data_IF_695727647279
#
_entry.id   IF_695727647279
#
_cell.length_a   1.000
_cell.length_b   1.000
_cell.length_c   1.000
_cell.angle_alpha   90.00
_cell.angle_beta   90.00
_cell.angle_gamma   90.00
#
_symmetry.space_group_name_H-M   'P 1'
#
loop_
_entity.id
_entity.type
_entity.pdbx_description
1 polymer ?
#
# COMPACT_ATOMS: atom_id res chain seq x y z
N UNK A 1 21.56 15.90 7.10
CA UNK A 1 20.32 16.64 6.80
C UNK A 1 19.84 15.86 5.13
N UNK A 2 19.60 15.03 5.29
CA UNK A 2 19.09 14.54 3.76
C UNK A 2 18.27 15.49 3.24
N UNK A 3 17.87 16.07 2.04
CA UNK A 3 16.83 16.34 1.77
C UNK A 3 16.27 15.14 0.53
N UNK A 4 15.07 14.88 1.61
CA UNK A 4 14.34 13.77 0.57
C UNK A 4 13.48 14.89 -0.47
N UNK A 5 13.83 14.27 -1.68
CA UNK A 5 13.40 15.16 -2.83
C UNK A 5 11.86 15.08 -2.98
N UNK A 6 11.03 16.32 -3.32
CA UNK A 6 10.00 16.36 -3.26
C UNK A 6 8.63 15.52 -4.09
N UNK A 7 7.79 14.62 -3.92
CA UNK A 7 7.18 14.00 -4.80
C UNK A 7 5.97 14.58 -4.96
N UNK A 8 6.01 14.91 -5.64
CA UNK A 8 4.22 15.90 -6.62
C UNK A 8 2.99 14.82 -6.76
N UNK A 9 2.91 13.51 -7.29
CA UNK A 9 1.90 12.58 -7.11
C UNK A 9 1.33 12.51 -5.89
N UNK A 10 1.61 12.16 -4.82
CA UNK A 10 1.54 11.76 -3.41
C UNK A 10 0.63 12.44 -3.19
N UNK A 11 0.21 13.40 -3.49
CA UNK A 11 -0.84 14.64 -3.22
C UNK A 11 -2.25 14.49 -3.96
N UNK A 12 -1.84 14.20 -4.97
CA UNK A 12 -3.17 13.93 -6.20
C UNK A 12 -3.41 12.06 -5.94
N UNK A 13 -2.58 11.45 -5.40
CA UNK A 13 -3.24 10.12 -4.98
C UNK A 13 -3.86 10.54 -4.07
N UNK A 14 -3.58 11.08 -3.15
CA UNK A 14 -4.26 10.81 -2.20
C UNK A 14 -5.86 11.56 -2.37
N UNK A 15 -5.88 12.71 -2.89
CA UNK A 15 -7.37 13.10 -3.58
C UNK A 15 -8.29 12.78 -4.33
N UNK A 16 -7.43 11.97 -4.93
CA UNK A 16 -7.89 10.56 -5.80
C UNK A 16 -8.68 9.25 -4.63
N UNK A 17 -7.61 9.00 -3.87
CA UNK A 17 -8.15 8.14 -2.61
C UNK A 17 -9.77 8.74 -2.12
N UNK A 18 -9.55 9.95 -1.81
CA UNK A 18 -11.04 10.81 -1.22
C UNK A 18 -11.94 10.51 -1.60
N UNK A 19 -11.97 10.79 -2.92
CA UNK A 19 -12.93 10.98 -4.10
C UNK A 19 -13.86 9.37 -4.29
N UNK A 20 -12.45 8.15 -4.30
CA UNK A 20 -12.97 7.18 -4.38
C UNK A 20 -14.04 6.46 -3.16
N UNK A 21 -13.21 6.82 -2.04
CA UNK A 21 -13.90 6.72 -0.75
C UNK A 21 -15.00 7.34 -0.24
N UNK A 22 -15.52 8.09 -1.39
CA UNK A 22 -16.35 9.45 -0.60
C UNK A 22 -16.34 10.00 0.67
N UNK A 23 -15.16 10.31 1.06
CA UNK A 23 -14.26 10.72 2.62
C UNK A 23 -15.58 11.99 3.02
N UNK A 24 -15.91 11.49 4.05
CA UNK A 24 -16.88 12.34 5.30
C UNK A 24 -18.20 12.53 4.41
N UNK A 25 -18.75 11.70 3.44
CA UNK A 25 -20.36 11.92 2.97
C UNK A 25 -21.15 11.15 4.08
N UNK A 26 -22.04 11.32 4.06
CA UNK A 26 -22.70 10.65 5.40
C UNK A 26 -23.16 8.97 5.46
N UNK A 27 -22.41 8.18 5.10
CA UNK A 27 -22.59 6.47 4.54
C UNK A 27 -21.28 6.21 5.96
N UNK A 28 -21.87 5.62 7.23
CA UNK A 28 -20.66 5.50 8.12
C UNK A 28 -19.91 3.94 7.71
N UNK A 29 -20.07 3.33 7.07
CA UNK A 29 -19.46 2.85 6.55
C UNK A 29 -17.81 2.60 6.65
N UNK A 30 -17.33 3.50 6.91
CA UNK A 30 -15.35 3.62 6.77
C UNK A 30 -15.11 4.72 7.63
N UNK A 31 -14.24 4.16 8.80
CA UNK A 31 -13.21 5.35 9.27
C UNK A 31 -12.23 5.00 9.01
N UNK A 32 -11.77 6.90 9.21
CA UNK A 32 -10.75 6.99 8.57
C UNK A 32 -9.49 7.84 9.29
N UNK A 33 -8.35 7.26 9.06
CA UNK A 33 -7.15 8.34 9.68
C UNK A 33 -6.09 8.93 8.69
N UNK A 34 -6.19 9.75 8.45
CA UNK A 34 -4.87 10.39 7.41
C UNK A 34 -4.01 11.27 7.88
N UNK A 35 -2.80 10.38 7.25
CA UNK A 35 -1.40 11.04 7.97
C UNK A 35 -0.43 11.64 6.70
N UNK A 36 -0.50 13.10 6.61
CA UNK A 36 0.06 13.72 5.27
C UNK A 36 0.85 15.01 5.77
N UNK A 37 1.68 14.86 4.83
CA UNK A 37 3.26 16.18 5.30
C UNK A 37 2.52 17.23 4.32
N UNK A 38 1.78 17.43 3.42
CA UNK A 38 1.06 18.38 3.06
C UNK A 38 -0.54 19.15 2.85
N UNK A 39 -0.91 20.26 3.30
CA UNK A 39 -1.92 20.73 2.95
C UNK A 39 -2.84 20.53 1.49
N UNK A 40 -4.52 19.81 1.79
CA UNK A 40 -4.95 19.57 0.77
C UNK A 40 -6.34 20.53 0.79
N UNK A 41 -6.54 21.22 -0.32
CA UNK A 41 -7.81 21.71 -0.35
C UNK A 41 -8.61 21.01 -0.91
N UNK A 42 -10.00 20.51 -0.17
CA UNK A 42 -10.84 19.00 -0.60
C UNK A 42 -12.52 19.74 -0.60
N UNK A 43 -12.90 19.71 -1.70
CA UNK A 43 -14.51 19.96 -2.00
C UNK A 43 -15.31 18.29 -2.18
N UNK A 44 -15.98 17.95 -0.82
CA UNK A 44 -16.90 16.71 -1.28
C UNK A 44 -17.72 16.90 -2.07
N UNK A 45 -18.61 15.52 -2.42
CA UNK A 45 -19.45 15.80 -2.88
C UNK A 45 -20.50 16.32 -2.75
N UNK A 46 -20.93 17.05 -2.01
CA UNK A 46 -21.95 17.88 -1.61
C UNK A 46 -21.41 19.44 -1.58
N UNK A 47 -20.24 19.71 -2.33
CA UNK A 47 -19.92 21.01 -2.44
C UNK A 47 -18.96 21.40 -1.88
N UNK A 48 -19.13 20.94 -0.14
CA UNK A 48 -18.74 21.55 0.80
C UNK A 48 -17.19 21.96 0.60
N UNK A 49 -16.49 23.35 0.54
CA UNK A 49 -14.99 23.19 0.80
C UNK A 49 -14.55 23.07 2.31
N UNK A 50 -13.33 22.40 2.37
CA UNK A 50 -12.14 22.12 3.39
C UNK A 50 -11.05 21.99 3.40
N UNK A 51 -9.88 22.20 4.18
CA UNK A 51 -8.66 22.39 4.29
C UNK A 51 -8.34 21.09 5.00
N UNK A 52 -8.00 19.94 4.22
CA UNK A 52 -7.35 18.54 5.30
C UNK A 52 -5.69 19.42 5.75
N UNK A 53 -5.39 19.47 6.75
CA UNK A 53 -4.15 20.02 7.39
C UNK A 53 -3.13 19.02 7.39
N UNK A 54 -2.28 19.00 7.66
CA UNK A 54 -0.94 18.24 7.72
C UNK A 54 -1.07 17.28 9.02
N UNK A 55 -0.22 16.52 9.00
CA UNK A 55 -0.18 15.66 10.23
C UNK A 55 1.16 15.13 10.16
N UNK A 56 1.71 14.75 11.75
CA UNK A 56 2.78 14.21 11.65
C UNK A 56 2.79 12.48 10.81
N UNK A 57 3.75 12.73 10.04
CA UNK A 57 3.97 11.51 8.92
C UNK A 57 5.26 11.12 9.62
N UNK A 58 5.67 11.17 10.48
CA UNK A 58 7.09 10.56 11.25
C UNK A 58 6.86 9.09 11.47
N UNK A 59 8.09 8.29 11.77
CA UNK A 59 8.22 6.65 12.09
C UNK A 59 7.05 6.49 13.08
N UNK A 60 7.25 7.48 14.33
CA UNK A 60 6.64 6.92 15.21
C UNK A 60 5.08 7.82 15.53
N UNK A 61 4.92 8.50 14.62
CA UNK A 61 3.57 8.80 14.70
C UNK A 61 2.52 7.41 13.61
N UNK A 62 3.56 7.31 12.29
CA UNK A 62 3.14 5.86 11.50
C UNK A 62 2.39 4.38 12.51
N UNK A 63 3.88 4.12 13.44
CA UNK A 63 3.28 2.97 14.03
C UNK A 63 2.75 3.34 15.31
N UNK A 64 2.55 4.43 16.12
CA UNK A 64 1.34 4.23 17.13
C UNK A 64 0.16 4.06 16.38
N UNK A 65 0.18 5.13 15.54
CA UNK A 65 -0.97 4.92 15.02
C UNK A 65 -2.25 3.35 13.92
N UNK A 66 -1.13 2.76 13.88
CA UNK A 66 -1.12 1.56 13.38
C UNK A 66 -1.91 0.93 14.27
N UNK A 67 -0.61 0.64 15.17
CA UNK A 67 -0.91 -0.33 16.49
C UNK A 67 -2.21 -0.05 17.31
N UNK A 68 -2.15 1.27 17.40
CA UNK A 68 -3.51 1.72 18.14
C UNK A 68 -5.15 1.23 17.25
N UNK A 69 -4.93 1.64 15.74
CA UNK A 69 -6.59 0.85 15.09
C UNK A 69 -6.23 -0.52 15.30
N UNK A 70 -5.02 -1.11 14.59
CA UNK A 70 -5.06 -2.60 15.18
C UNK A 70 -5.50 -3.37 16.48
N UNK A 71 -5.10 -3.05 17.60
CA UNK A 71 -5.79 -2.82 18.89
C UNK A 71 -7.28 -2.85 19.07
N UNK A 72 -7.45 -1.70 18.36
CA UNK A 72 -9.39 -1.75 18.46
C UNK A 72 -9.89 -2.19 17.53
N UNK A 73 -9.44 -3.12 16.64
CA UNK A 73 -10.11 -3.34 15.44
C UNK A 73 -11.25 -4.43 16.32
N UNK A 74 -12.53 -5.04 15.50
CA UNK A 74 -13.24 -5.91 15.80
C UNK A 74 -13.55 -6.97 15.19
N UNK A 75 -13.73 -8.26 16.14
CA UNK A 75 -13.44 -9.05 14.49
C UNK A 75 -14.29 -8.77 13.63
N UNK A 76 -13.55 -9.38 12.56
CA UNK A 76 -13.87 -9.68 11.10
C UNK A 76 -13.89 -7.96 10.41
N UNK A 77 -13.29 -6.92 11.10
CA UNK A 77 -12.81 -5.51 10.39
C UNK A 77 -11.58 -5.97 9.60
N UNK A 78 -12.62 -5.44 8.15
CA UNK A 78 -11.45 -4.80 7.23
C UNK A 78 -10.44 -3.70 7.17
N UNK A 79 -9.32 -3.64 7.66
CA UNK A 79 -8.49 -2.38 7.70
C UNK A 79 -7.46 -2.31 6.56
N UNK A 80 -7.68 -1.30 5.62
CA UNK A 80 -6.48 -0.70 4.02
C UNK A 80 -6.04 0.09 4.90
N UNK A 81 -4.54 -0.30 4.41
CA UNK A 81 -3.55 0.57 4.61
C UNK A 81 -2.96 1.44 3.29
N UNK A 82 -2.94 2.37 3.08
CA UNK A 82 -2.26 2.85 1.94
C UNK A 82 -1.26 3.83 1.96
N UNK A 83 0.21 3.65 1.22
CA UNK A 83 1.20 4.26 1.10
C UNK A 83 1.71 4.73 0.11
N UNK A 84 1.68 6.31 -0.49
CA UNK A 84 2.18 6.77 -1.53
C UNK A 84 3.27 7.74 -0.89
N UNK A 85 4.64 7.12 -1.70
CA UNK A 85 5.58 7.73 -0.98
C UNK A 85 6.94 7.18 -1.43
N UNK A 86 7.78 7.82 -0.78
CA UNK A 86 9.42 7.23 -1.12
C UNK A 86 9.42 5.65 -0.21
N UNK A 87 9.88 4.74 -1.40
CA UNK A 87 10.70 3.35 -1.26
C UNK A 87 12.25 3.36 -1.40
N UNK A 88 12.67 2.60 -0.27
CA UNK A 88 14.30 2.32 -0.94
C UNK A 88 15.01 1.02 -0.57
N UNK A 89 16.13 0.40 -1.01
CA UNK A 89 16.36 -0.52 -1.12
C UNK A 89 17.35 -0.56 -0.37
N UNK A 90 17.81 -0.60 0.94
CA UNK A 90 18.70 -0.50 2.09
C UNK A 90 19.87 -1.87 1.33
N UNK A 91 21.03 -1.77 0.46
CA UNK A 91 22.22 -2.55 0.59
C UNK A 91 22.96 -2.81 1.57
N UNK A 92 22.82 -1.96 2.94
CA UNK A 92 23.92 -2.10 4.13
C UNK A 92 23.12 -2.29 4.86
N UNK A 93 23.13 -2.77 6.12
CA UNK A 93 22.63 -3.09 7.65
C UNK A 93 22.65 -1.50 8.19
N UNK A 94 21.96 -1.38 9.46
CA UNK A 94 22.66 -0.51 10.00
C UNK A 94 24.11 -0.44 10.72
N UNK A 95 24.73 -1.32 10.77
CA UNK A 95 26.33 -1.32 10.61
C UNK A 95 26.68 -1.21 10.06
N UNK A 96 26.34 -1.13 8.55
CA UNK A 96 27.26 -1.12 7.36
C UNK A 96 27.77 -1.97 6.70
N UNK A 97 27.41 -3.19 7.14
CA UNK A 97 27.57 -4.60 6.53
C UNK A 97 27.02 -5.08 5.38
N UNK A 98 27.43 -5.82 4.88
CA UNK A 98 26.59 -5.99 3.22
C UNK A 98 25.74 -7.66 4.00
N UNK A 99 24.51 -7.39 3.81
CA UNK A 99 23.83 -8.41 4.91
C UNK A 99 22.78 -9.81 3.91
N UNK A 100 23.16 -10.58 4.46
CA UNK A 100 22.35 -12.14 4.39
C UNK A 100 21.53 -12.39 3.35
N UNK A 101 21.44 -13.48 3.63
CA UNK A 101 20.03 -13.50 2.44
C UNK A 101 18.96 -13.11 2.74
N UNK A 102 18.80 -13.85 4.11
CA UNK A 102 17.34 -13.01 5.53
C UNK A 102 17.33 -11.90 5.95
N UNK A 103 17.57 -10.69 5.63
CA UNK A 103 16.76 -9.10 5.97
C UNK A 103 16.62 -9.00 4.95
N UNK A 104 15.68 -7.81 5.85
CA UNK A 104 14.69 -7.06 4.93
C UNK A 104 15.66 -5.71 4.24
N UNK A 105 15.38 -5.51 3.20
CA UNK A 105 16.32 -4.89 2.36
C UNK A 105 15.32 -3.55 2.04
N UNK A 106 14.06 -3.59 1.67
CA UNK A 106 13.08 -2.44 1.35
C UNK A 106 12.63 -2.09 2.82
N UNK A 107 12.22 -1.09 2.62
CA UNK A 107 11.83 -0.22 3.89
C UNK A 107 11.01 1.09 2.79
N UNK A 108 10.07 1.80 3.47
CA UNK A 108 9.08 3.29 3.59
C UNK A 108 10.02 3.63 3.84
N UNK A 109 10.37 5.00 3.66
CA UNK A 109 10.39 6.32 4.28
C UNK A 109 9.44 7.33 4.87
N UNK A 110 9.48 7.38 6.19
CA UNK A 110 8.55 8.31 6.83
C UNK A 110 8.98 9.81 6.76
N UNK A 111 8.34 11.12 6.89
CA UNK A 111 7.69 12.20 6.97
C UNK A 111 9.19 12.62 7.81
N UNK A 112 10.05 11.78 8.71
CA UNK A 112 10.75 12.18 9.20
C UNK A 112 12.50 11.68 8.78
N UNK A 113 12.31 11.36 7.69
CA UNK A 113 13.18 10.77 7.19
C UNK A 113 14.15 9.03 7.52
N UNK A 114 12.85 8.54 8.59
CA UNK A 114 13.14 7.64 9.57
C UNK A 114 12.42 6.26 8.33
N UNK A 115 13.62 5.40 8.05
CA UNK A 115 13.18 3.87 7.68
C UNK A 115 12.25 2.85 8.28
N UNK A 116 11.34 2.50 7.78
CA UNK A 116 10.06 1.86 8.20
C UNK A 116 10.60 -0.15 7.61
N UNK A 117 11.21 -0.96 7.94
CA UNK A 117 11.17 -1.99 7.20
C UNK A 117 9.83 -3.02 7.00
N UNK A 118 9.85 -3.55 6.31
CA UNK A 118 8.87 -4.75 5.65
C UNK A 118 8.70 -5.83 7.35
N UNK A 119 9.37 -6.29 7.99
CA UNK A 119 8.90 -6.71 9.15
C UNK A 119 8.85 -6.28 10.25
N UNK A 120 9.16 -5.06 10.42
CA UNK A 120 8.82 -3.86 11.92
C UNK A 120 7.64 -3.60 11.04
N UNK A 121 6.96 -2.91 9.51
CA UNK A 121 5.62 -2.81 9.61
C UNK A 121 4.85 -3.91 9.70
N UNK A 122 4.98 -4.98 9.27
CA UNK A 122 3.88 -5.81 9.65
C UNK A 122 4.24 -6.35 10.86
N UNK A 123 4.71 -6.43 11.71
CA UNK A 123 4.53 -6.49 13.07
C UNK A 123 4.11 -5.63 13.60
N UNK A 124 3.69 -4.73 13.43
CA UNK A 124 2.39 -3.28 13.74
C UNK A 124 1.49 -3.88 13.19
N UNK A 125 1.13 -4.29 12.07
CA UNK A 125 0.00 -5.05 11.78
C UNK A 125 -0.66 -6.12 12.41
N UNK A 126 0.73 -7.17 12.76
CA UNK A 126 0.23 -8.09 13.95
C UNK A 126 -0.49 -7.78 15.30
N UNK A 127 0.11 -6.66 15.72
CA UNK A 127 -0.93 -6.24 17.00
C UNK A 127 -2.31 -6.51 17.44
N UNK A 128 -3.33 -6.75 15.88
CA UNK A 128 -4.40 -7.16 15.76
C UNK A 128 -4.88 -7.80 17.21
N UNK A 129 -5.95 -7.62 17.65
CA UNK A 129 -6.37 -8.49 18.88
C UNK A 129 -7.52 -9.72 18.66
N UNK A 130 -7.74 -9.87 17.42
CA UNK A 130 -8.74 -10.85 16.74
C UNK A 130 -7.65 -11.52 15.59
N UNK A 131 -7.74 -12.65 15.12
CA UNK A 131 -7.11 -13.28 13.79
C UNK A 131 -8.01 -12.96 12.84
N UNK A 132 -9.44 -13.07 12.97
CA UNK A 132 -10.30 -12.64 11.99
C UNK A 132 -9.78 -11.18 10.87
N UNK A 133 -9.14 -10.61 11.25
CA UNK A 133 -9.13 -9.14 11.47
C UNK A 133 -8.34 -9.55 9.74
N UNK A 134 -8.93 -8.71 8.78
CA UNK A 134 -8.14 -8.49 7.50
C UNK A 134 -7.37 -7.22 7.20
N UNK A 135 -6.48 -7.27 6.77
CA UNK A 135 -5.73 -5.77 5.77
C UNK A 135 -4.95 -6.15 4.86
N UNK A 136 -5.37 -5.31 3.89
CA UNK A 136 -4.99 -4.91 2.55
C UNK A 136 -3.98 -3.48 2.89
N UNK A 137 -2.99 -3.86 1.82
CA UNK A 137 -1.55 -3.03 1.62
C UNK A 137 -1.66 -1.89 0.52
N UNK A 138 -1.80 -1.51 0.56
CA UNK A 138 -0.88 -0.82 -0.73
C UNK A 138 -0.19 -0.06 -0.90
N UNK A 139 1.10 0.00 -1.27
CA UNK A 139 2.52 0.63 -1.58
C UNK A 139 2.65 1.38 -2.99
N UNK A 140 2.06 2.90 -3.55
CA UNK A 140 2.58 3.42 -4.07
C UNK A 140 3.92 4.13 -3.75
N UNK A 141 4.88 3.10 -3.82
CA UNK A 141 6.40 3.64 -3.41
C UNK A 141 7.38 2.48 -4.31
N UNK A 142 8.51 2.90 -5.00
CA UNK A 142 9.77 2.53 -5.40
C UNK A 142 9.96 1.18 -4.42
N UNK A 143 10.66 -0.02 -5.13
CA UNK A 143 11.42 -1.35 -3.97
C UNK A 143 10.18 -1.65 -3.26
N UNK A 144 8.69 -1.42 -3.43
CA UNK A 144 8.12 -2.07 -2.11
C UNK A 144 7.47 -3.75 -2.44
N UNK A 145 8.36 -4.08 -3.61
CA UNK A 145 7.24 -5.55 -3.69
C UNK A 145 7.92 -6.75 -2.55
N UNK A 146 6.70 -7.11 -2.40
CA UNK A 146 7.14 -7.95 -1.38
C UNK A 146 7.66 -7.15 0.00
N UNK A 147 7.39 -6.15 0.35
CA UNK A 147 8.27 -5.51 1.63
C UNK A 147 7.64 -6.14 2.69
N UNK A 148 5.95 -6.39 3.02
CA UNK A 148 5.70 -7.27 4.23
C UNK A 148 6.07 -8.52 4.44
N UNK A 149 7.22 -9.04 3.36
CA UNK A 149 7.44 -10.57 3.62
C UNK A 149 6.69 -11.79 3.72
N UNK A 150 5.75 -11.40 3.01
CA UNK A 150 4.57 -12.61 2.64
C UNK A 150 4.60 -13.46 1.81
N UNK A 151 4.22 -14.70 2.31
CA UNK A 151 5.07 -16.16 1.82
C UNK A 151 4.47 -17.09 0.50
N UNK A 152 3.07 -15.81 0.08
CA UNK A 152 2.69 -16.21 -1.09
C UNK A 152 2.43 -14.54 -2.25
N UNK A 153 3.22 -15.21 -2.92
CA UNK A 153 2.92 -14.59 -4.38
C UNK A 153 2.28 -14.88 -5.32
N UNK A 154 1.04 -14.29 -6.40
CA UNK A 154 1.08 -14.39 -7.38
C UNK A 154 1.53 -13.41 -8.49
N UNK A 155 1.71 -14.65 -9.97
CA UNK A 155 1.81 -14.49 -10.71
C UNK A 155 1.78 -14.84 -12.11
N UNK A 156 1.80 -14.19 -13.73
CA UNK A 156 1.21 -14.67 -14.70
C UNK A 156 1.87 -15.82 -15.17
N UNK A 157 1.84 -17.04 -15.78
CA UNK A 157 2.56 -18.05 -16.37
C UNK A 157 1.46 -17.79 -17.66
N UNK A 158 1.68 -17.98 -18.65
CA UNK A 158 1.33 -17.38 -20.33
C UNK A 158 -0.52 -16.60 -19.70
N UNK A 159 -1.58 -17.18 -19.85
CA UNK A 159 -2.94 -16.92 -19.39
C UNK A 159 -3.61 -17.25 -18.05
N UNK A 160 -2.72 -17.85 -17.17
CA UNK A 160 -2.85 -18.03 -15.65
C UNK A 160 -2.08 -17.54 -14.61
N UNK A 161 -2.83 -17.16 -14.14
CA UNK A 161 -2.49 -16.30 -12.52
C UNK A 161 -2.08 -17.52 -11.66
N UNK A 162 -0.79 -17.84 -11.17
CA UNK A 162 -0.28 -18.74 -10.27
C UNK A 162 -0.16 -17.90 -9.24
N UNK A 163 -0.01 -18.82 -7.91
CA UNK A 163 0.08 -18.95 -6.30
C UNK A 163 1.30 -19.46 -6.41
N UNK A 164 2.39 -18.86 -6.08
CA UNK A 164 3.70 -19.27 -5.56
C UNK A 164 3.97 -19.32 -3.86
N UNK A 165 4.45 -20.42 -3.54
CA UNK A 165 4.75 -20.52 -1.76
C UNK A 165 6.55 -20.09 -1.81
N UNK A 166 6.31 -18.92 -1.17
CA UNK A 166 8.38 -18.35 -1.09
C UNK A 166 8.77 -19.49 0.63
N UNK A 167 9.73 -19.53 0.71
CA UNK A 167 10.24 -19.81 1.82
C UNK A 167 10.18 -18.49 3.09
N UNK A 168 9.26 -17.86 3.00
CA UNK A 168 9.32 -16.45 3.84
C UNK A 168 8.26 -17.75 5.45
N UNK A 169 8.18 -17.09 6.58
CA UNK A 169 7.45 -17.28 7.65
C UNK A 169 5.72 -17.07 7.34
N UNK A 170 5.37 -18.13 8.15
CA UNK A 170 3.71 -17.72 7.77
C UNK A 170 3.52 -16.89 8.52
N UNK A 171 2.50 -15.86 7.83
CA UNK A 171 1.58 -14.74 8.80
C UNK A 171 0.43 -15.24 9.15
N UNK A 172 -0.16 -15.31 10.46
CA UNK A 172 -1.30 -16.07 10.76
C UNK A 172 -2.86 -14.97 10.33
N UNK A 173 -2.31 -13.59 10.62
CA UNK A 173 -3.17 -12.27 10.26
C UNK A 173 -3.72 -12.47 8.29
N UNK A 174 -4.62 -12.55 8.22
CA UNK A 174 -5.32 -12.07 6.43
C UNK A 174 -4.56 -11.19 6.14
N UNK A 175 -3.52 -11.10 5.82
CA UNK A 175 -3.37 -10.29 4.98
C UNK A 175 -3.06 -10.23 3.09
N UNK A 176 -3.24 -8.62 2.51
CA UNK A 176 -3.12 -8.71 0.90
C UNK A 176 -1.88 -7.44 1.16
N UNK A 177 -1.19 -7.76 0.15
CA UNK A 177 0.09 -6.63 -0.05
C UNK A 177 -0.09 -6.58 -1.39
N UNK A 178 -0.24 -5.40 -1.68
CA UNK A 178 -0.12 -4.45 -3.33
C UNK A 178 0.85 -3.53 -3.30
N UNK A 179 1.67 -4.24 -4.32
CA UNK A 179 2.95 -2.88 -4.47
C UNK A 179 3.17 -2.59 -6.31
N UNK A 180 3.36 -1.39 -6.14
CA UNK A 180 3.67 -0.75 -7.10
C UNK A 180 4.81 -1.23 -8.31
N UNK A 181 6.28 -1.71 -7.86
CA UNK A 181 7.02 -2.47 -8.58
C UNK A 181 7.47 -3.41 -7.56
N UNK A 182 8.60 -4.89 -8.19
CA UNK A 182 9.03 -5.49 -8.20
C UNK A 182 10.20 -5.05 -7.11
N UNK A 183 10.99 -6.10 -6.44
CA UNK A 183 11.85 -5.25 -5.71
C UNK A 183 13.06 -4.12 -5.64
N UNK A 184 13.22 -4.65 -7.49
CA UNK A 184 14.24 -4.23 -8.07
C UNK A 184 14.06 -3.10 -8.94
N UNK A 185 12.55 -2.68 -9.02
CA UNK A 185 11.99 -1.65 -10.07
C UNK A 185 11.77 -0.57 -9.06
N UNK A 186 11.77 0.63 -9.91
CA UNK A 186 10.93 2.22 -9.85
C UNK A 186 9.49 2.08 -10.34
N UNK A 187 9.25 2.82 -9.03
CA UNK A 187 7.44 3.21 -9.39
C UNK A 187 7.39 4.64 -9.54
N UNK A 188 6.72 5.10 -10.11
CA UNK A 188 6.54 6.51 -10.85
C UNK A 188 5.18 6.47 -11.04
N UNK A 189 5.17 8.39 -11.00
CA UNK A 189 3.71 8.88 -11.13
C UNK A 189 3.92 9.68 -12.87
N UNK A 190 2.48 9.34 -13.24
CA UNK A 190 2.21 9.61 -14.83
C UNK A 190 1.18 10.51 -14.70
N UNK A 191 1.29 11.61 -16.22
CA UNK A 191 -0.13 12.41 -16.80
C UNK A 191 -0.75 11.56 -16.75
N UNK A 192 -2.14 11.35 -16.57
CA UNK A 192 -3.26 10.70 -17.35
C UNK A 192 -4.39 11.93 -17.65
N UNK A 193 -5.67 11.81 -17.99
CA UNK A 193 -6.53 12.72 -18.57
C UNK A 193 -6.81 13.80 -17.94
N UNK A 194 -6.95 13.28 -16.49
CA UNK A 194 -7.60 14.02 -15.30
C UNK A 194 -6.38 14.70 -13.98
N UNK A 195 -5.65 14.35 -14.53
CA UNK A 195 -4.29 14.64 -13.68
C UNK A 195 -3.23 14.20 -13.33
N UNK A 196 -2.16 13.88 -12.69
CA UNK A 196 -0.81 13.11 -12.36
C UNK A 196 -0.44 12.47 -11.16
N UNK A 197 -1.04 11.32 -11.53
CA UNK A 197 -0.79 10.24 -9.80
C UNK A 197 -0.07 9.38 -10.51
N UNK A 198 0.69 8.73 -9.23
CA UNK A 198 1.32 7.49 -8.95
C UNK A 198 0.58 6.47 -10.22
N UNK A 199 1.23 5.59 -10.96
CA UNK A 199 0.53 4.59 -11.56
C UNK A 199 0.09 3.46 -10.93
N UNK A 200 0.47 3.01 -9.76
CA UNK A 200 -0.42 1.50 -9.06
C UNK A 200 -1.90 2.46 -9.05
N UNK A 201 -1.62 3.66 -8.29
CA UNK A 201 -2.61 4.24 -7.57
C UNK A 201 -3.86 4.32 -8.72
N UNK A 202 -3.45 4.86 -9.71
CA UNK A 202 -4.88 5.39 -10.61
C UNK A 202 -4.51 3.61 -11.26
N UNK A 203 -4.05 2.92 -11.79
CA UNK A 203 -4.92 1.73 -12.44
C UNK A 203 -5.18 0.58 -11.50
N UNK A 204 -4.68 0.41 -10.20
CA UNK A 204 -6.16 0.24 -9.40
C UNK A 204 -7.72 1.10 -8.74
N UNK A 205 -7.37 1.87 -8.93
CA UNK A 205 -8.97 2.53 -9.03
C UNK A 205 -9.77 2.20 -9.92
N UNK A 206 -8.86 2.43 -10.99
CA UNK A 206 -9.85 1.78 -12.55
C UNK A 206 -9.99 0.74 -12.62
N UNK A 207 -9.46 0.08 -12.39
CA UNK A 207 -9.49 -1.29 -11.55
C UNK A 207 -10.94 -1.50 -10.73
N UNK A 208 -11.02 -0.96 -10.01
CA UNK A 208 -12.30 -1.25 -9.06
C UNK A 208 -13.47 -0.36 -9.14
N UNK A 209 -13.20 0.59 -10.18
CA UNK A 209 -14.38 1.32 -10.77
C UNK A 209 -15.03 0.67 -11.63
N UNK A 210 -14.35 -0.29 -12.62
CA UNK A 210 -14.99 -1.24 -13.95
C UNK A 210 -15.18 -2.53 -13.49
N UNK A 211 -14.88 -2.90 -11.90
CA UNK A 211 -15.15 -4.36 -11.73
C UNK A 211 -16.14 -4.51 -10.28
N UNK A 212 -17.02 -5.11 -10.42
CA UNK A 212 -18.23 -5.40 -9.38
C UNK A 212 -17.78 -6.47 -8.29
N UNK A 213 -17.10 -7.98 -8.79
CA UNK A 213 -16.65 -8.38 -8.32
C UNK A 213 -14.95 -8.94 -8.37
N UNK A 214 -14.49 -8.04 -7.69
CA UNK A 214 -12.85 -8.19 -7.67
C UNK A 214 -12.47 -9.52 -7.36
N UNK A 215 -11.38 -10.00 -8.12
CA UNK A 215 -10.85 -11.32 -7.33
C UNK A 215 -9.23 -11.31 -7.71
N UNK A 216 -8.82 -12.09 -6.63
CA UNK A 216 -6.75 -11.92 -6.61
C UNK A 216 -6.51 -11.86 -8.14
N UNK A 217 -6.89 -13.14 -8.98
CA UNK A 217 -6.64 -13.39 -10.62
C UNK A 217 -6.73 -12.02 -11.52
N UNK A 218 -8.38 -11.39 -11.31
CA UNK A 218 -8.60 -10.69 -11.81
C UNK A 218 -7.45 -9.56 -11.97
N UNK A 219 -7.30 -8.93 -10.44
CA UNK A 219 -6.39 -7.72 -10.08
C UNK A 219 -5.11 -7.69 -10.63
N UNK A 220 -4.31 -9.10 -10.10
CA UNK A 220 -3.24 -9.27 -10.98
C UNK A 220 -3.16 -9.36 -12.69
N UNK A 221 -3.84 -9.69 -13.09
CA UNK A 221 -4.22 -9.68 -14.84
C UNK A 221 -4.47 -8.42 -14.97
N UNK A 222 -4.73 -7.43 -14.18
CA UNK A 222 -5.04 -6.24 -15.16
C UNK A 222 -3.80 -5.03 -14.66
N UNK A 223 -3.29 -5.42 -13.34
CA UNK A 223 -1.95 -4.86 -12.88
C UNK A 223 -0.96 -4.96 -13.89
N UNK A 224 -0.65 -6.06 -14.13
CA UNK A 224 0.12 -6.69 -15.25
C UNK A 224 0.05 -5.47 -16.51
N UNK A 225 -0.79 -5.09 -17.02
CA UNK A 225 -0.62 -4.02 -17.50
C UNK A 225 -1.30 -2.94 -17.40
N UNK A 226 -0.51 -2.47 -16.39
CA UNK A 226 -0.73 -1.27 -15.20
C UNK A 226 -0.07 -0.23 -16.26
N UNK A 227 1.46 -0.45 -16.63
CA UNK A 227 2.18 0.20 -17.30
C UNK A 227 2.99 -0.86 -18.30
N UNK A 228 2.39 -0.42 -20.09
CA UNK A 228 2.23 -0.47 -21.34
C UNK A 228 3.47 -0.83 -21.69
N UNK A 229 4.80 0.02 -21.24
CA UNK A 229 6.21 -0.18 -21.24
C UNK A 229 7.30 -1.11 -20.12
N UNK A 230 6.47 -2.04 -19.39
CA UNK A 230 7.11 -2.64 -18.69
C UNK A 230 7.88 -2.40 -17.87
N UNK A 231 8.05 -0.93 -17.09
CA UNK A 231 8.96 0.12 -16.62
C UNK A 231 8.08 -0.80 -15.55
N UNK A 232 7.31 -0.55 -14.68
CA UNK A 232 6.85 -0.55 -13.21
C UNK A 232 5.67 -1.75 -13.72
N UNK A 233 6.32 -2.48 -12.85
CA UNK A 233 5.16 -4.34 -12.38
C UNK A 233 5.06 -4.12 -11.41
N UNK A 234 3.61 -4.11 -10.81
CA UNK A 234 2.99 -4.46 -9.61
C UNK A 234 3.06 -5.27 -9.32
N UNK A 235 2.85 -5.99 -8.08
CA UNK A 235 2.89 -7.44 -7.58
C UNK A 235 1.92 -7.48 -6.42
N UNK A 236 1.05 -8.68 -6.27
CA UNK A 236 -0.05 -8.74 -4.97
C UNK A 236 0.98 -9.93 -4.92
N UNK A 237 0.91 -9.91 -3.21
CA UNK A 237 0.88 -11.02 -2.51
C UNK A 237 0.34 -10.78 -1.18
N UNK A 238 0.07 -12.32 -0.78
CA UNK A 238 -0.62 -12.67 0.25
C UNK A 238 -0.30 -13.65 1.72
N UNK A 239 -0.59 -13.62 2.89
CA UNK A 239 -0.37 -14.63 4.21
C UNK A 239 -1.13 -15.42 3.47
N UNK A 240 -2.17 -15.80 2.64
CA UNK A 240 -2.58 -17.34 2.67
C UNK A 240 -2.98 -16.69 1.15
N UNK A 241 -3.38 -18.58 0.71
CA UNK A 241 -4.06 -18.45 -0.67
C UNK A 241 -5.47 -18.19 -0.82
N UNK A 242 -5.63 -17.01 -1.54
CA UNK A 242 -7.07 -16.68 -1.30
C UNK A 242 -7.38 -16.86 -2.74
N UNK A 243 -8.89 -17.21 -2.29
CA UNK A 243 -9.35 -17.80 -4.06
C UNK A 243 -11.21 -16.83 -4.02
N UNK A 244 -11.14 -16.55 -4.70
CA UNK A 244 -12.50 -16.06 -5.58
C UNK A 244 -12.76 -14.22 -4.94
N UNK A 245 -13.59 -14.02 -4.72
CA UNK A 245 -13.98 -12.24 -3.92
C UNK A 245 -13.28 -11.87 -3.20
N UNK A 246 -12.52 -10.72 -3.39
CA UNK A 246 -11.28 -10.32 -2.74
C UNK A 246 -12.36 -8.90 -1.83
N UNK A 247 -12.18 -7.98 -0.83
CA UNK A 247 -12.53 -7.36 -0.63
C UNK A 247 -11.43 -6.07 -0.25
N UNK A 248 -10.79 -5.86 -0.93
CA UNK A 248 -9.93 -4.55 -1.32
C UNK A 248 -10.10 -3.68 -0.36
N UNK A 249 -11.24 -3.21 -0.27
CA UNK A 249 -11.91 -1.90 0.37
C UNK A 249 -13.60 -2.09 1.12
#
# INVERSE_FOLDING_TARGET
>A
MYRVNELRGTKYDFVLLLRHFDYRHEKKSVDFTLLNDFEVDWTDSTGMRRIIPRADTSRNSIRCTIQRIMRSADPDDKIVFFFGGHGEYAEVNMMGLQVGENSDFQCIIAGDGQRIYGKELRSWFCDARYPSVAVTTVFDACHSGGSLGLHISYDIKGQIVKASNGSRKRVRLPMIQISASQPHEVAYSNNFNDGFYGQLTYSLLEYLKGTECPTTEGLVMYLKNCDPTGAQVPQVCSSRKIKGRIALF
#
